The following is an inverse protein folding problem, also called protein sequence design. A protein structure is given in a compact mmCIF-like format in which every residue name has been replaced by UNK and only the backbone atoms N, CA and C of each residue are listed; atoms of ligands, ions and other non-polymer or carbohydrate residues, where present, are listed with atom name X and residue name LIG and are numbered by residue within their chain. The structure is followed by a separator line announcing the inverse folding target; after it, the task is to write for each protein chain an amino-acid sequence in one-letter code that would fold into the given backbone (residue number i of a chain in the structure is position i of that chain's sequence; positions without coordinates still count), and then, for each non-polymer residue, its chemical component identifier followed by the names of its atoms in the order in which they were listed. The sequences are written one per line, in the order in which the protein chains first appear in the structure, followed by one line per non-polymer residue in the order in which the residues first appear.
data_IF_638425352026
#
_entry.id   IF_638425352026
#
_cell.length_a   1.000
_cell.length_b   1.000
_cell.length_c   1.000
_cell.angle_alpha   90.00
_cell.angle_beta   90.00
_cell.angle_gamma   90.00
#
_symmetry.space_group_name_H-M   'P 1'
#
loop_
_entity.id
_entity.type
_entity.pdbx_description
1 polymer ?
#
# COMPACT_ATOMS: atom_id res chain seq x y z
N UNK A 1 -44.89 29.77 -6.94
CA UNK A 1 -43.44 29.55 -5.60
C UNK A 1 -43.28 27.29 -5.99
N UNK A 2 -42.41 27.09 -6.57
CA UNK A 2 -42.28 25.69 -6.71
C UNK A 2 -40.94 25.15 -5.74
N UNK A 3 -41.39 24.14 -4.51
CA UNK A 3 -40.20 24.03 -4.17
C UNK A 3 -39.30 22.93 -5.32
N UNK A 4 -38.00 23.54 -5.29
CA UNK A 4 -37.28 22.18 -6.10
C UNK A 4 -36.97 21.09 -4.89
N UNK A 5 -37.25 20.45 -5.24
CA UNK A 5 -37.22 18.64 -4.22
C UNK A 5 -35.15 18.63 -4.64
N UNK A 6 -34.68 18.80 -4.11
CA UNK A 6 -33.70 18.59 -3.32
C UNK A 6 -33.10 16.94 -3.69
N UNK A 7 -32.90 16.14 -4.80
CA UNK A 7 -32.46 15.52 -4.72
C UNK A 7 -31.19 14.63 -4.33
N UNK A 8 -31.82 13.88 -3.54
CA UNK A 8 -30.83 13.07 -2.47
C UNK A 8 -30.18 12.39 -3.15
N UNK A 9 -28.56 12.96 -3.25
CA UNK A 9 -27.72 12.34 -4.26
C UNK A 9 -27.49 10.80 -3.34
N UNK A 10 -27.82 9.90 -4.57
CA UNK A 10 -27.56 8.47 -3.76
C UNK A 10 -26.50 7.98 -3.04
N UNK A 11 -25.78 7.88 -2.02
CA UNK A 11 -24.56 7.32 -1.48
C UNK A 11 -24.40 6.61 -2.66
N UNK A 12 -22.78 7.06 -3.22
CA UNK A 12 -22.30 6.54 -4.19
C UNK A 12 -22.30 4.48 -3.46
N UNK A 13 -22.40 4.01 -4.46
CA UNK A 13 -22.25 2.41 -3.94
C UNK A 13 -21.21 1.97 -3.81
N UNK A 14 -20.67 1.13 -2.18
CA UNK A 14 -19.56 0.68 -1.77
C UNK A 14 -18.99 -0.43 -2.33
N UNK A 15 -18.12 -0.84 -2.51
CA UNK A 15 -17.49 -2.34 -3.20
C UNK A 15 -18.19 -3.29 -2.32
N UNK A 16 -18.16 -3.00 -1.16
CA UNK A 16 -18.88 -3.83 -0.18
C UNK A 16 -19.87 -4.25 -0.24
N UNK A 17 -20.71 -2.99 -0.10
CA UNK A 17 -22.34 -3.19 -0.76
C UNK A 17 -22.38 -3.80 -1.81
N UNK A 18 -21.85 -3.79 -2.86
CA UNK A 18 -22.00 -4.45 -4.08
C UNK A 18 -21.84 -6.16 -3.59
N UNK A 19 -20.36 -6.55 -3.43
CA UNK A 19 -20.04 -7.94 -2.90
C UNK A 19 -20.97 -8.56 -1.71
N UNK A 20 -21.68 -8.05 -1.53
CA UNK A 20 -22.36 -8.38 -0.59
C UNK A 20 -23.93 -8.62 -0.93
N UNK A 21 -24.57 -7.70 -2.61
CA UNK A 21 -25.68 -7.69 -2.46
C UNK A 21 -26.44 -9.34 -2.91
N UNK A 22 -25.42 -9.87 -3.49
CA UNK A 22 -25.84 -11.45 -3.96
C UNK A 22 -25.68 -11.23 -6.04
N UNK A 23 -24.87 -10.58 -6.21
CA UNK A 23 -24.50 -10.05 -7.71
C UNK A 23 -23.66 -11.54 -8.10
N UNK A 24 -23.75 -12.00 -9.09
CA UNK A 24 -23.31 -13.15 -10.13
C UNK A 24 -22.46 -12.59 -10.92
N UNK A 25 -22.86 -11.16 -11.14
CA UNK A 25 -21.55 -10.58 -12.24
C UNK A 25 -21.17 -9.23 -11.72
N UNK A 26 -20.08 -8.83 -12.17
CA UNK A 26 -19.64 -7.79 -11.48
C UNK A 26 -19.94 -6.29 -12.94
N UNK A 27 -20.38 -4.87 -12.13
CA UNK A 27 -20.75 -4.14 -12.84
C UNK A 27 -19.66 -3.59 -14.14
N UNK A 28 -20.15 -3.36 -15.43
CA UNK A 28 -19.79 -2.92 -16.51
C UNK A 28 -18.29 -2.15 -16.06
N UNK A 29 -18.14 -1.10 -15.23
CA UNK A 29 -17.20 -0.38 -14.98
C UNK A 29 -16.23 -0.74 -14.08
N UNK A 30 -16.17 -1.91 -13.48
CA UNK A 30 -15.12 -2.67 -12.64
C UNK A 30 -14.56 -3.88 -14.01
N UNK A 31 -15.14 -4.03 -14.94
CA UNK A 31 -14.48 -5.12 -15.81
C UNK A 31 -13.06 -4.55 -16.64
N UNK A 32 -11.99 -5.39 -16.04
CA UNK A 32 -10.49 -4.25 -16.93
C UNK A 32 -10.87 -4.14 -18.61
N UNK A 33 -9.87 -3.43 -19.34
CA UNK A 33 -9.81 -3.79 -20.59
C UNK A 33 -9.70 -4.70 -21.30
N UNK A 34 -9.07 -5.71 -22.34
CA UNK A 34 -9.13 -6.85 -22.63
C UNK A 34 -7.59 -6.95 -22.94
N UNK A 35 -6.81 -6.44 -22.86
CA UNK A 35 -5.69 -6.48 -22.91
C UNK A 35 -4.68 -6.32 -21.57
N UNK A 36 -5.13 -6.03 -20.58
CA UNK A 36 -5.43 -5.74 -18.96
C UNK A 36 -6.00 -7.46 -18.57
N UNK A 37 -6.73 -7.80 -18.60
CA UNK A 37 -7.21 -9.32 -18.67
C UNK A 37 -6.18 -10.11 -18.77
N UNK A 38 -5.67 -10.45 -19.77
CA UNK A 38 -5.22 -11.46 -20.28
C UNK A 38 -3.49 -11.68 -19.73
N UNK A 39 -3.56 -11.02 -18.17
CA UNK A 39 -2.18 -10.50 -17.28
C UNK A 39 -2.91 -10.74 -16.17
N UNK A 40 -4.56 -11.14 -16.04
CA UNK A 40 -4.71 -11.58 -14.40
C UNK A 40 -5.28 -12.56 -14.44
N UNK A 41 -4.56 -13.27 -13.65
CA UNK A 41 -4.36 -14.46 -13.21
C UNK A 41 -5.23 -15.10 -11.51
N UNK A 42 -5.62 -16.07 -11.36
CA UNK A 42 -5.73 -16.32 -10.25
C UNK A 42 -4.60 -16.55 -8.53
N UNK A 43 -4.65 -15.20 -7.90
CA UNK A 43 -3.73 -15.04 -7.21
C UNK A 43 -3.21 -16.04 -6.13
N UNK A 44 -4.01 -17.06 -5.69
CA UNK A 44 -3.82 -18.40 -4.87
C UNK A 44 -2.89 -19.25 -6.01
N UNK A 45 -3.11 -18.91 -7.00
CA UNK A 45 -2.63 -20.10 -7.73
C UNK A 45 -0.91 -19.53 -8.18
N UNK A 46 -0.81 -17.87 -8.50
CA UNK A 46 0.72 -17.58 -8.64
C UNK A 46 1.34 -17.39 -7.72
N UNK A 47 0.82 -17.34 -5.93
CA UNK A 47 1.34 -17.15 -4.93
C UNK A 47 2.25 -18.67 -4.68
N UNK A 48 1.97 -19.58 -5.30
CA UNK A 48 2.60 -20.96 -5.07
C UNK A 48 3.61 -21.51 -5.99
N UNK A 49 3.30 -19.97 -7.36
CA UNK A 49 4.60 -20.41 -8.02
C UNK A 49 5.95 -20.19 -7.61
N UNK A 50 6.89 -21.23 -7.61
CA UNK A 50 8.16 -21.11 -7.46
C UNK A 50 9.45 -21.01 -8.57
N UNK A 51 8.58 -20.82 -9.96
CA UNK A 51 9.61 -21.17 -11.42
C UNK A 51 9.60 -19.28 -11.53
N UNK A 52 8.74 -18.29 -10.93
CA UNK A 52 8.87 -16.79 -10.82
C UNK A 52 10.17 -16.47 -10.15
N UNK A 53 11.04 -15.06 -10.57
CA UNK A 53 11.43 -14.07 -10.03
C UNK A 53 10.87 -13.65 -8.48
N UNK A 54 11.40 -13.90 -7.29
CA UNK A 54 10.86 -13.56 -6.16
C UNK A 54 11.13 -12.13 -5.40
N UNK A 55 10.15 -11.40 -4.98
CA UNK A 55 10.26 -10.39 -4.20
C UNK A 55 11.27 -10.79 -3.34
N UNK A 56 12.44 -9.67 -3.03
CA UNK A 56 13.50 -9.88 -1.95
C UNK A 56 12.76 -9.90 -0.25
N UNK A 57 13.47 -11.16 0.72
CA UNK A 57 13.37 -10.55 1.51
C UNK A 57 14.46 -10.18 2.05
N UNK A 58 14.74 -8.83 3.18
CA UNK A 58 15.42 -8.06 3.55
C UNK A 58 15.62 -8.52 4.83
N UNK A 59 16.68 -9.09 5.82
CA UNK A 59 16.84 -9.03 7.03
C UNK A 59 17.27 -7.37 7.51
N UNK A 60 17.08 -6.98 8.16
CA UNK A 60 16.91 -5.02 8.41
C UNK A 60 17.68 -5.21 9.96
N UNK A 61 18.09 -6.46 10.70
CA UNK A 61 18.26 -6.34 12.10
C UNK A 61 19.98 -5.52 12.38
N UNK A 62 20.40 -5.96 11.20
CA UNK A 62 21.76 -5.12 11.19
C UNK A 62 21.88 -3.54 10.36
N UNK A 63 20.54 -2.94 9.95
CA UNK A 63 20.89 -1.78 9.25
C UNK A 63 21.64 -0.56 10.15
N UNK A 64 21.56 -0.60 11.12
CA UNK A 64 22.06 0.39 12.76
C UNK A 64 23.20 -0.33 13.29
N UNK A 65 23.71 -1.51 12.87
CA UNK A 65 24.72 -2.13 13.77
C UNK A 65 25.72 -1.81 14.03
N UNK A 66 26.28 -1.79 15.12
CA UNK A 66 27.95 -1.77 15.47
C UNK A 66 29.10 -2.18 15.17
N UNK A 67 28.56 -3.22 14.55
CA UNK A 67 29.47 -4.16 13.86
C UNK A 67 29.33 -3.49 12.59
N UNK A 68 30.99 -3.20 11.85
CA UNK A 68 30.56 -2.57 10.44
C UNK A 68 30.52 -3.06 9.37
N UNK A 69 30.79 -4.43 9.69
CA UNK A 69 30.66 -5.69 8.28
C UNK A 69 29.16 -6.07 8.04
N UNK A 70 28.47 -6.19 9.54
CA UNK A 70 26.78 -6.74 9.66
C UNK A 70 26.50 -5.35 9.33
N UNK A 71 26.18 -3.97 9.70
CA UNK A 71 25.91 -3.00 8.63
C UNK A 71 26.07 -2.83 7.09
N UNK A 72 27.40 -3.16 6.66
CA UNK A 72 27.51 -2.88 5.44
C UNK A 72 27.16 -3.58 4.34
N UNK A 73 26.82 -5.23 4.83
CA UNK A 73 25.96 -6.53 4.36
C UNK A 73 25.00 -6.34 4.38
N UNK A 74 24.06 -5.46 5.49
CA UNK A 74 22.45 -5.50 5.16
C UNK A 74 22.23 -4.14 4.46
N UNK A 75 23.09 -2.95 4.37
CA UNK A 75 22.85 -1.90 3.67
C UNK A 75 23.11 -2.35 2.13
N UNK A 76 23.50 -2.88 2.12
CA UNK A 76 24.41 -4.08 0.55
C UNK A 76 23.12 -4.59 -0.53
N UNK A 77 22.30 -5.79 0.91
CA UNK A 77 21.15 -6.45 0.43
C UNK A 77 20.05 -5.15 0.10
N UNK A 78 19.64 -4.84 1.01
CA UNK A 78 19.04 -3.26 0.95
C UNK A 78 19.02 -2.71 -0.69
N UNK A 79 20.31 -2.00 -0.37
CA UNK A 79 20.78 -1.22 -1.85
C UNK A 79 20.45 -2.24 -3.02
N UNK A 80 20.79 -3.17 -3.23
CA UNK A 80 20.46 -4.57 -4.71
C UNK A 80 19.22 -4.49 -4.50
N UNK A 81 18.19 -4.85 -3.65
CA UNK A 81 16.74 -4.84 -3.83
C UNK A 81 16.27 -3.98 -4.22
N UNK A 82 16.44 -2.51 -3.58
CA UNK A 82 16.46 -1.08 -4.14
C UNK A 82 16.41 -0.22 -5.72
N UNK A 83 17.53 -0.83 -6.26
CA UNK A 83 18.40 -0.87 -7.15
C UNK A 83 17.16 -1.90 -8.60
N UNK A 84 17.45 -3.25 -7.85
CA UNK A 84 16.77 -3.95 -8.89
C UNK A 84 15.17 -4.09 -9.21
N UNK A 85 14.55 -4.35 -7.54
CA UNK A 85 13.00 -4.35 -7.88
C UNK A 85 12.48 -2.86 -7.52
N UNK A 86 13.07 -2.31 -6.28
CA UNK A 86 12.27 -1.30 -6.24
C UNK A 86 11.45 -1.75 -4.63
N UNK A 87 11.04 -2.82 -4.55
CA UNK A 87 10.09 -3.52 -3.74
C UNK A 87 11.29 -4.20 -3.26
N UNK A 88 10.75 -5.08 -1.75
CA UNK A 88 11.13 -6.16 -0.96
C UNK A 88 10.05 -6.07 0.94
N UNK A 89 10.51 -7.39 1.09
CA UNK A 89 9.69 -7.40 2.58
C UNK A 89 10.99 -7.07 3.46
N UNK A 90 10.61 -6.56 4.45
CA UNK A 90 11.38 -6.07 5.61
C UNK A 90 11.31 -7.51 6.64
N UNK A 91 12.47 -8.23 7.02
CA UNK A 91 11.89 -8.64 8.13
C UNK A 91 13.13 -7.88 9.27
N UNK A 92 13.14 -8.33 10.71
CA UNK A 92 13.52 -8.00 11.66
C UNK A 92 13.85 -6.71 11.78
N UNK A 93 12.94 -6.12 11.53
CA UNK A 93 12.17 -4.73 11.29
C UNK A 93 12.39 -3.34 12.87
N UNK A 94 12.20 -4.48 14.30
CA UNK A 94 11.95 -3.96 14.99
C UNK A 94 10.89 -3.15 15.66
N UNK A 95 10.14 -3.33 14.75
CA UNK A 95 8.33 -3.30 15.18
C UNK A 95 7.80 -4.50 16.05
N UNK A 96 7.12 -4.39 17.07
CA UNK A 96 6.45 -5.52 18.16
C UNK A 96 5.58 -6.32 17.07
N UNK A 97 5.02 -7.11 17.02
CA UNK A 97 4.11 -8.11 16.35
C UNK A 97 3.33 -7.98 17.20
N UNK A 98 2.91 -7.45 18.49
CA UNK A 98 2.10 -7.40 19.56
C UNK A 98 1.15 -5.61 18.46
N UNK A 99 1.93 -4.85 18.80
CA UNK A 99 1.57 -3.55 17.55
C UNK A 99 1.21 -4.02 16.12
N UNK A 100 1.76 -4.81 15.43
CA UNK A 100 1.54 -5.16 13.89
C UNK A 100 -0.01 -5.63 14.13
N UNK A 101 -0.13 -6.86 15.03
CA UNK A 101 -1.56 -7.40 15.90
C UNK A 101 -2.49 -6.69 15.80
N UNK A 102 -2.77 -5.50 16.47
CA UNK A 102 -3.24 -4.43 17.23
C UNK A 102 -4.30 -3.45 15.89
N UNK A 103 -3.54 -3.27 15.56
CA UNK A 103 -3.51 -2.43 13.94
C UNK A 103 -4.07 -2.81 12.94
N UNK A 104 -3.71 -4.45 12.61
CA UNK A 104 -4.40 -5.39 11.81
C UNK A 104 -5.87 -5.69 12.31
N UNK A 105 -5.89 -5.54 13.64
CA UNK A 105 -6.91 -6.08 14.72
C UNK A 105 -8.39 -4.82 14.26
N UNK A 106 -7.63 -3.21 14.97
CA UNK A 106 -8.02 -2.36 14.32
C UNK A 106 -8.71 -1.85 13.02
N UNK A 107 -8.27 -2.19 11.72
CA UNK A 107 -8.42 -1.90 10.91
C UNK A 107 -9.48 -2.72 10.56
N UNK A 108 -9.46 -4.12 10.68
CA UNK A 108 -10.28 -5.67 10.56
C UNK A 108 -11.65 -4.97 11.62
N UNK A 109 -11.29 -4.29 12.98
CA UNK A 109 -12.53 -3.90 13.28
C UNK A 109 -13.72 -2.97 12.98
N UNK A 110 -13.11 -1.91 12.23
CA UNK A 110 -13.52 -1.00 11.31
C UNK A 110 -14.32 -1.59 10.00
N UNK A 111 -14.02 -2.08 9.51
CA UNK A 111 -14.35 -2.76 8.41
C UNK A 111 -15.45 -3.68 8.29
N UNK A 112 -15.52 -4.52 9.64
CA UNK A 112 -16.26 -5.48 10.35
C UNK A 112 -17.46 -4.54 10.30
N UNK A 113 -17.38 -3.11 10.60
CA UNK A 113 -18.76 -2.07 10.76
C UNK A 113 -19.76 -2.11 9.72
N UNK A 114 -21.12 -2.57 10.23
CA UNK A 114 -22.04 -2.27 8.93
C UNK A 114 -21.22 -0.66 7.98
N UNK A 115 -21.97 -1.19 6.89
CA UNK A 115 -21.56 0.09 5.87
C UNK A 115 -22.17 1.34 6.38
N UNK A 116 -23.38 1.46 6.94
CA UNK A 116 -24.26 2.48 8.00
C UNK A 116 -23.26 3.41 8.51
N UNK A 117 -22.51 2.46 9.47
CA UNK A 117 -21.73 3.16 10.67
C UNK A 117 -20.45 3.33 9.77
N UNK A 118 -20.02 2.95 9.14
CA UNK A 118 -18.51 3.25 8.09
C UNK A 118 -19.06 4.82 7.59
N UNK A 119 -19.94 4.83 6.48
CA UNK A 119 -20.55 6.36 5.99
C UNK A 119 -20.46 7.19 7.08
N UNK A 120 -20.82 6.93 8.12
CA UNK A 120 -20.52 8.57 9.32
C UNK A 120 -19.19 9.38 9.26
N UNK A 121 -17.91 8.21 8.61
CA UNK A 121 -16.54 8.66 8.57
C UNK A 121 -16.12 8.77 7.43
N UNK A 122 -17.61 9.06 6.14
CA UNK A 122 -17.11 9.11 4.56
C UNK A 122 -16.19 10.38 4.75
N UNK A 123 -15.06 10.35 3.23
CA UNK A 123 -14.39 12.01 2.68
C UNK A 123 -15.83 12.21 2.27
N UNK A 124 -15.28 13.56 1.25
CA UNK A 124 -15.72 14.21 0.63
C UNK A 124 -15.04 15.19 -0.36
N UNK A 125 -14.56 14.77 -1.45
CA UNK A 125 -13.59 15.17 -2.49
C UNK A 125 -13.95 16.42 -2.53
N UNK A 126 -15.31 16.52 -2.93
CA UNK A 126 -16.21 18.25 -3.22
C UNK A 126 -15.96 19.19 -2.85
N UNK A 127 -15.86 19.04 -0.96
CA UNK A 127 -15.83 19.85 0.28
C UNK A 127 -13.86 20.52 0.43
N UNK A 128 -13.03 19.00 -0.60
CA UNK A 128 -11.98 19.14 0.12
C UNK A 128 -11.81 18.30 1.22
N UNK A 129 -12.69 17.40 1.62
CA UNK A 129 -12.01 16.50 2.70
C UNK A 129 -11.88 15.09 1.98
N UNK A 130 -10.50 14.59 2.18
CA UNK A 130 -9.95 13.96 1.46
C UNK A 130 -9.80 12.82 2.42
N UNK A 131 -9.75 13.36 4.12
CA UNK A 131 -9.75 12.09 4.77
C UNK A 131 -10.98 11.69 5.08
N UNK A 132 -10.94 10.49 5.14
CA UNK A 132 -12.48 9.20 5.47
C UNK A 132 -12.65 7.94 5.30
N UNK A 133 -13.83 7.33 5.37
CA UNK A 133 -13.96 6.32 4.65
C UNK A 133 -14.42 6.75 3.41
N UNK A 134 -13.75 6.16 1.92
CA UNK A 134 -14.16 6.09 0.65
C UNK A 134 -14.15 4.45 -0.07
N UNK A 135 -14.39 5.29 -1.45
CA UNK A 135 -14.39 4.17 -2.23
C UNK A 135 -14.20 4.97 -3.27
N UNK A 136 -12.77 4.47 -4.14
CA UNK A 136 -12.44 4.87 -5.18
C UNK A 136 -13.52 5.26 -6.67
N UNK A 137 -14.16 6.19 -6.70
CA UNK A 137 -15.37 6.51 -7.16
C UNK A 137 -14.94 7.59 -8.83
N UNK A 138 -13.79 7.99 -8.67
CA UNK A 138 -13.20 8.49 -9.76
C UNK A 138 -12.80 7.08 -10.61
N UNK A 139 -13.15 7.00 -11.95
CA UNK A 139 -12.57 6.51 -12.94
C UNK A 139 -11.25 6.70 -13.29
N UNK A 140 -10.24 5.53 -13.41
CA UNK A 140 -8.86 5.93 -13.71
C UNK A 140 -8.84 6.28 -14.68
N UNK A 141 -7.39 6.42 -15.15
CA UNK A 141 -6.76 6.73 -16.14
C UNK A 141 -7.97 6.04 -17.60
N UNK A 142 -7.84 4.69 -17.64
CA UNK A 142 -8.15 3.55 -18.31
C UNK A 142 -10.26 3.88 -18.27
N UNK A 143 -10.68 4.30 -17.63
CA UNK A 143 -12.34 4.66 -17.30
C UNK A 143 -12.68 3.94 -16.41
N UNK A 144 -12.02 3.09 -15.54
CA UNK A 144 -12.15 2.03 -14.90
C UNK A 144 -12.64 1.92 -13.24
N UNK A 145 -13.14 1.59 -12.60
CA UNK A 145 -13.52 1.44 -11.38
C UNK A 145 -12.55 0.30 -10.72
N UNK A 146 -12.11 0.84 -9.38
CA UNK A 146 -10.87 -0.66 -8.61
C UNK A 146 -12.08 -0.84 -7.66
N UNK A 147 -12.30 -2.53 -7.45
CA UNK A 147 -13.10 -3.43 -6.33
C UNK A 147 -12.71 -3.09 -5.44
N UNK A 148 -12.04 -2.02 -4.20
CA UNK A 148 -11.54 -1.21 -3.18
C UNK A 148 -12.58 -0.32 -2.84
N UNK A 149 -12.67 -0.72 -1.37
CA UNK A 149 -13.01 0.33 -0.14
C UNK A 149 -12.09 0.18 0.54
N UNK A 150 -11.49 1.99 1.11
CA UNK A 150 -10.30 2.50 1.53
C UNK A 150 -10.86 3.34 2.56
N UNK A 151 -10.08 3.52 4.02
CA UNK A 151 -10.57 4.45 5.08
C UNK A 151 -8.84 5.45 4.65
N UNK A 152 -8.59 6.74 5.17
CA UNK A 152 -7.93 7.51 4.67
C UNK A 152 -7.95 8.26 5.68
N UNK A 153 -6.64 8.30 6.55
CA UNK A 153 -6.36 9.08 7.35
C UNK A 153 -4.96 10.03 7.72
N UNK A 154 -4.58 11.10 7.36
CA UNK A 154 -3.29 11.37 8.13
C UNK A 154 -3.11 10.76 9.50
N UNK A 155 -1.97 10.77 9.81
CA UNK A 155 -1.69 10.27 11.32
C UNK A 155 -1.50 11.17 12.31
N UNK A 156 -1.98 11.98 12.26
CA UNK A 156 -2.06 13.19 13.77
C UNK A 156 -2.84 14.24 12.79
N UNK A 157 -3.86 15.13 14.37
CA UNK A 157 -3.47 15.16 15.40
C UNK A 157 -5.02 14.37 16.30
N UNK A 158 -5.67 13.57 16.04
CA UNK A 158 -6.48 12.74 17.25
C UNK A 158 -6.71 11.20 17.25
N UNK A 159 -5.89 10.92 18.35
CA UNK A 159 -4.52 9.50 18.15
C UNK A 159 -5.82 8.66 19.17
N UNK A 160 -5.99 7.01 18.63
CA UNK A 160 -6.02 5.79 18.75
C UNK A 160 -4.80 5.16 18.98
N UNK A 161 -4.27 4.57 20.70
CA UNK A 161 -3.12 4.40 21.11
C UNK A 161 -2.22 3.29 20.18
N UNK A 162 -2.93 2.52 19.55
CA UNK A 162 -2.42 1.44 18.72
C UNK A 162 -1.49 1.68 17.64
N UNK A 163 -2.83 2.77 16.48
CA UNK A 163 -1.94 3.79 15.44
C UNK A 163 -1.32 4.64 16.10
N UNK A 164 -1.37 5.19 17.12
CA UNK A 164 -0.23 6.29 17.60
C UNK A 164 1.35 5.78 17.23
N UNK A 165 1.14 4.56 18.62
CA UNK A 165 2.51 3.29 18.66
C UNK A 165 3.01 3.55 17.02
N UNK A 166 2.32 2.38 16.83
CA UNK A 166 2.76 1.82 15.34
C UNK A 166 2.77 2.87 14.27
N UNK A 167 2.71 4.22 13.84
CA UNK A 167 3.45 4.91 13.19
C UNK A 167 4.47 5.79 14.05
N UNK A 168 4.58 5.87 15.04
CA UNK A 168 6.13 6.30 15.80
C UNK A 168 7.48 5.38 15.88
N UNK A 169 6.70 4.15 15.52
CA UNK A 169 7.46 3.03 15.38
C UNK A 169 8.27 2.58 13.73
N UNK A 170 6.96 3.15 13.23
CA UNK A 170 7.43 3.15 11.25
C UNK A 170 8.13 4.49 11.07
N UNK A 171 7.50 5.64 11.86
CA UNK A 171 8.44 6.82 11.41
C UNK A 171 10.29 6.46 11.59
N UNK A 172 10.80 5.31 12.45
CA UNK A 172 12.19 5.60 13.45
C UNK A 172 12.55 4.45 12.15
N UNK A 173 11.52 3.47 11.81
CA UNK A 173 12.08 2.73 10.79
C UNK A 173 12.51 2.86 9.24
N UNK A 174 11.21 4.15 9.20
CA UNK A 174 11.86 4.87 7.48
C UNK A 174 13.18 5.76 7.78
N UNK A 175 13.06 6.12 8.80
CA UNK A 175 14.78 7.42 9.49
C UNK A 175 15.93 6.38 8.91
N UNK A 176 15.49 4.81 9.64
CA UNK A 176 16.83 3.87 9.46
C UNK A 176 16.86 3.46 7.87
N UNK A 177 15.91 3.33 6.87
CA UNK A 177 15.91 2.71 5.60
C UNK A 177 16.58 4.28 5.21
N UNK A 178 15.79 5.54 5.18
CA UNK A 178 16.59 6.63 4.23
C UNK A 178 18.15 6.92 4.88
N UNK A 179 18.66 6.79 5.81
CA UNK A 179 20.12 6.38 6.56
C UNK A 179 20.79 5.91 5.67
N UNK A 180 20.05 4.33 5.45
CA UNK A 180 20.80 3.39 4.75
C UNK A 180 20.80 3.48 3.41
N UNK A 181 19.78 4.48 3.04
CA UNK A 181 19.72 4.37 1.08
C UNK A 181 20.45 5.60 0.81
N UNK A 182 20.83 6.94 1.46
CA UNK A 182 21.77 7.53 1.47
C UNK A 182 23.11 7.22 1.54
N UNK A 183 23.29 6.64 2.65
CA UNK A 183 25.04 5.95 2.29
C UNK A 183 25.20 5.38 1.45
N UNK A 184 24.04 3.95 0.80
CA UNK A 184 24.20 3.62 -0.11
C UNK A 184 24.70 4.36 -1.15
N UNK A 185 24.23 5.56 -1.91
CA UNK A 185 24.25 6.39 -2.68
C UNK A 185 25.81 6.95 -2.63
N UNK A 186 26.46 6.51 -1.67
CA UNK A 186 27.40 7.63 -1.59
C UNK A 186 27.38 8.65 -0.68
N UNK A 187 26.17 9.10 0.30
CA UNK A 187 25.67 10.42 0.44
C UNK A 187 25.99 10.53 1.97
N UNK A 188 26.03 11.45 2.93
CA UNK A 188 25.87 11.79 4.01
C UNK A 188 24.39 11.17 4.17
N UNK A 189 24.28 10.43 5.40
CA UNK A 189 22.93 9.45 6.01
C UNK A 189 22.07 10.40 5.73
N UNK A 190 22.25 11.15 6.42
CA UNK A 190 20.59 12.13 6.13
C UNK A 190 19.86 12.69 5.38
N UNK A 191 20.72 12.76 3.89
CA UNK A 191 20.22 13.63 2.65
C UNK A 191 18.99 13.24 2.20
N UNK A 192 18.91 11.66 2.24
CA UNK A 192 17.13 11.64 1.49
C UNK A 192 16.35 11.94 2.08
N UNK A 193 16.58 11.99 3.87
CA UNK A 193 15.10 12.31 4.10
C UNK A 193 15.14 13.81 4.69
N UNK A 194 16.39 14.78 4.64
CA UNK A 194 16.66 15.81 4.89
C UNK A 194 15.72 16.21 3.30
N UNK A 195 16.01 16.40 2.24
CA UNK A 195 15.42 16.11 1.27
C UNK A 195 13.74 16.21 0.53
N UNK A 196 13.14 15.09 1.83
CA UNK A 196 11.60 14.75 2.10
C UNK A 196 11.02 15.47 3.01
N UNK A 197 11.74 16.61 4.15
CA UNK A 197 10.97 17.23 5.02
C UNK A 197 11.45 16.57 5.94
N UNK A 198 12.56 15.73 6.23
CA UNK A 198 13.23 15.68 7.55
C UNK A 198 12.09 15.20 8.60
N UNK A 199 12.42 15.66 9.70
CA UNK A 199 11.74 15.33 11.07
C UNK A 199 10.20 15.90 11.35
N UNK A 200 10.70 17.05 10.18
CA UNK A 200 9.59 18.47 11.05
C UNK A 200 8.58 18.12 9.76
N UNK A 201 8.87 18.10 8.91
CA UNK A 201 7.70 18.42 7.31
C UNK A 201 7.47 17.11 6.46
N UNK A 202 7.99 16.23 6.76
CA UNK A 202 7.64 14.36 6.38
C UNK A 202 6.22 14.24 6.96
N UNK A 203 5.34 13.80 5.87
CA UNK A 203 3.58 13.84 6.22
C UNK A 203 3.99 12.33 6.16
N UNK A 204 3.16 11.27 7.10
CA UNK A 204 2.95 10.24 7.22
C UNK A 204 1.77 10.01 7.04
N UNK A 205 0.81 9.09 5.82
CA UNK A 205 -0.34 8.94 5.39
C UNK A 205 -0.56 7.80 5.80
N UNK A 206 -2.14 7.05 6.61
CA UNK A 206 -2.08 5.87 6.36
C UNK A 206 -3.43 5.73 5.58
N UNK A 207 -3.17 4.26 4.57
CA UNK A 207 -4.63 3.94 4.12
C UNK A 207 -5.23 2.55 4.29
N UNK A 208 -6.30 1.68 5.16
CA UNK A 208 -6.03 0.71 4.94
C UNK A 208 -7.14 0.32 3.50
N UNK A 209 -7.23 -0.54 2.62
CA UNK A 209 -7.63 -0.76 1.78
C UNK A 209 -8.23 -1.80 2.22
N UNK A 210 -9.55 -2.13 1.94
CA UNK A 210 -10.82 -3.37 2.04
C UNK A 210 -10.94 -4.04 0.46
N UNK A 211 -10.46 -5.17 0.43
CA UNK A 211 -10.85 -5.65 -1.05
C UNK A 211 -12.49 -6.62 -0.52
N UNK A 212 -13.24 -6.28 -0.94
CA UNK A 212 -14.60 -7.69 -0.50
C UNK A 212 -14.21 -8.46 -1.90
N UNK A 213 -15.01 -9.69 -1.65
CA UNK A 213 -14.75 -10.97 -1.88
C UNK A 213 -15.52 -10.44 -3.71
N UNK A 214 -14.85 -10.74 -4.95
CA UNK A 214 -15.41 -10.47 -5.93
C UNK A 214 -15.96 -12.21 -6.71
N UNK A 215 -17.20 -11.64 -7.15
CA UNK A 215 -17.66 -13.09 -7.59
C UNK A 215 -16.80 -13.27 -9.64
N UNK A 216 -16.04 -12.08 -10.09
CA UNK A 216 -15.34 -12.37 -11.31
C UNK A 216 -14.10 -11.70 -11.08
N UNK A 217 -13.11 -12.32 -10.23
CA UNK A 217 -11.79 -11.57 -10.04
C UNK A 217 -11.20 -11.48 -11.20
N UNK A 218 -11.03 -12.63 -11.90
CA UNK A 218 -10.66 -12.10 -13.42
C UNK A 218 -10.80 -11.57 -14.70
N UNK A 219 -11.88 -10.60 -13.93
CA UNK A 219 -12.05 -9.35 -14.84
C UNK A 219 -11.95 -8.02 -14.35
N UNK A 220 -11.77 -8.02 -12.94
CA UNK A 220 -11.23 -6.68 -12.05
C UNK A 220 -10.03 -6.92 -11.15
N UNK A 221 -9.61 -5.47 -10.77
CA UNK A 221 -8.61 -5.34 -10.10
C UNK A 221 -8.90 -4.76 -8.47
N UNK A 222 -8.24 -5.00 -7.67
CA UNK A 222 -8.78 -4.36 -6.23
C UNK A 222 -7.99 -2.50 -6.86
N UNK A 223 -6.82 -2.62 -7.04
CA UNK A 223 -6.10 -1.33 -7.12
C UNK A 223 -5.76 -1.23 -8.79
N UNK A 224 -5.61 -0.05 -9.47
CA UNK A 224 -4.92 -0.43 -10.93
C UNK A 224 -3.18 -0.18 -10.57
N UNK A 225 -2.77 -0.33 -11.61
CA UNK A 225 -1.31 -0.84 -12.17
C UNK A 225 -0.72 0.76 -12.11
N UNK A 226 0.25 0.90 -10.69
CA UNK A 226 0.15 2.58 -10.71
C UNK A 226 2.14 2.47 -10.12
N UNK A 227 2.24 3.38 -9.59
CA UNK A 227 3.38 3.47 -9.17
C UNK A 227 3.22 4.12 -7.55
N UNK A 228 3.45 4.59 -6.44
CA UNK A 228 3.64 4.97 -5.57
C UNK A 228 4.26 6.53 -5.71
N UNK A 229 3.73 7.96 -5.34
CA UNK A 229 4.34 8.99 -5.16
C UNK A 229 5.03 9.70 -4.35
N UNK A 230 4.91 8.74 -3.35
CA UNK A 230 5.48 9.04 -2.03
C UNK A 230 7.20 8.78 -1.87
N UNK A 231 7.73 9.24 -0.96
CA UNK A 231 9.30 8.88 -0.72
C UNK A 231 9.26 7.26 -0.36
N UNK A 232 9.06 6.74 0.66
CA UNK A 232 8.73 5.49 0.37
C UNK A 232 7.18 4.56 0.90
N UNK A 233 6.19 3.95 0.71
CA UNK A 233 5.36 3.21 1.06
C UNK A 233 5.85 1.84 1.88
N UNK A 234 5.47 1.90 3.65
CA UNK A 234 5.21 0.75 4.29
C UNK A 234 3.69 0.19 3.88
N UNK A 235 4.15 -1.42 3.82
CA UNK A 235 2.61 -2.09 4.00
C UNK A 235 2.17 -3.44 4.46
N UNK A 236 1.72 -3.12 5.44
CA UNK A 236 1.19 -4.61 6.61
C UNK A 236 -0.35 -5.48 5.45
N UNK A 237 -0.23 -6.47 5.21
CA UNK A 237 -1.27 -7.59 4.65
C UNK A 237 -1.62 -8.17 5.73
N UNK A 238 -2.77 -8.82 5.27
CA UNK A 238 -3.76 -9.84 6.51
C UNK A 238 -3.63 -11.27 5.61
N UNK A 239 -2.35 -11.80 5.00
CA UNK A 239 -1.85 -12.77 4.87
C UNK A 239 -2.52 -13.69 3.66
N UNK A 240 -3.54 -12.27 3.13
CA UNK A 240 -4.72 -12.72 1.57
C UNK A 240 -3.10 -12.34 0.20
N UNK A 241 -2.57 -13.22 -0.33
CA UNK A 241 -2.16 -12.85 -1.51
C UNK A 241 -3.20 -11.84 -2.39
N UNK A 242 -2.06 -11.15 -3.41
CA UNK A 242 -3.27 -10.20 -3.48
C UNK A 242 -1.98 -9.16 -4.40
N UNK A 243 -1.28 -7.98 -3.75
CA UNK A 243 -0.02 -7.79 -4.20
C UNK A 243 0.91 -8.50 -5.20
N UNK A 244 1.13 -7.53 -6.74
CA UNK A 244 1.94 -8.24 -7.99
C UNK A 244 2.26 -6.86 -8.47
N UNK A 245 3.78 -7.02 -8.64
CA UNK A 245 4.96 -6.34 -9.09
C UNK A 245 5.42 -6.55 -10.30
N UNK A 246 5.50 -5.79 -11.36
CA UNK A 246 5.79 -5.61 -12.05
C UNK A 246 7.69 -5.85 -12.13
N UNK A 247 7.73 -6.71 -12.66
CA UNK A 247 9.41 -6.94 -12.88
C UNK A 247 9.81 -8.18 -14.17
N UNK A 248 10.64 -6.99 -14.67
CA UNK A 248 11.12 -7.82 -16.50
C UNK A 248 9.91 -7.94 -17.27
N UNK A 249 8.89 -6.96 -17.02
CA UNK A 249 7.76 -6.96 -18.10
C UNK A 249 6.79 -8.33 -17.69
N UNK A 250 7.02 -8.47 -16.28
CA UNK A 250 6.15 -9.80 -15.84
C UNK A 250 5.27 -9.52 -14.44
N UNK A 251 4.32 -9.56 -14.27
CA UNK A 251 3.48 -9.83 -13.10
C UNK A 251 4.19 -11.06 -12.02
N UNK A 252 4.86 -10.19 -10.99
CA UNK A 252 5.02 -10.83 -10.25
C UNK A 252 4.37 -11.10 -8.55
N UNK A 253 3.74 -12.07 -8.42
CA UNK A 253 2.96 -12.22 -6.84
C UNK A 253 3.65 -12.15 -5.74
N UNK A 254 3.58 -10.84 -5.01
CA UNK A 254 4.35 -11.28 -4.03
C UNK A 254 3.77 -11.95 -2.79
N UNK A 255 4.59 -12.90 -2.29
CA UNK A 255 4.81 -14.06 -0.98
C UNK A 255 3.76 -13.48 -0.04
N UNK A 256 3.52 -14.08 0.89
CA UNK A 256 3.03 -13.66 2.30
C UNK A 256 3.71 -13.85 3.56
N UNK A 257 4.47 -13.22 3.25
CA UNK A 257 6.03 -13.23 4.33
C UNK A 257 5.51 -12.82 6.10
N UNK A 258 5.26 -14.25 6.78
CA UNK A 258 5.30 -13.76 7.99
C UNK A 258 5.84 -12.51 8.91
N UNK A 259 5.75 -11.90 9.72
CA UNK A 259 6.47 -11.23 10.31
C UNK A 259 7.13 -10.26 9.32
N UNK A 260 6.82 -9.65 7.96
CA UNK A 260 7.07 -8.70 7.16
C UNK A 260 6.18 -7.76 7.49
N UNK A 261 7.27 -6.81 7.06
CA UNK A 261 6.73 -5.85 6.02
C UNK A 261 7.24 -4.77 4.66
N UNK A 262 6.09 -4.97 3.52
CA UNK A 262 6.92 -4.92 2.10
C UNK A 262 7.14 -2.91 2.87
N UNK A 263 8.16 -2.90 1.85
CA UNK A 263 8.99 -1.55 1.60
C UNK A 263 8.69 -1.27 0.19
N UNK A 264 7.94 -0.33 -0.52
CA UNK A 264 8.33 0.26 -1.93
C UNK A 264 9.24 1.38 -2.08
N UNK A 265 10.13 1.78 -2.85
CA UNK A 265 10.58 3.00 -3.20
C UNK A 265 9.50 3.62 -4.22
N UNK A 266 9.19 4.99 -3.59
CA UNK A 266 8.33 5.35 -4.49
C UNK A 266 9.12 6.21 -5.53
N UNK A 267 8.39 7.22 -6.00
CA UNK A 267 8.59 8.05 -7.35
C UNK A 267 9.99 9.12 -6.58
N UNK A 268 8.89 9.90 -5.31
CA UNK A 268 10.05 11.08 -5.42
C UNK A 268 11.81 10.50 -5.08
N UNK A 269 11.84 9.15 -4.25
CA UNK A 269 13.33 8.44 -3.91
C UNK A 269 13.69 8.01 -5.48
N UNK A 270 13.06 7.91 -6.39
CA UNK A 270 12.99 7.85 -7.72
C UNK A 270 14.25 8.56 -8.46
N UNK A 271 13.38 10.10 -8.28
CA UNK A 271 13.70 11.08 -9.19
C UNK A 271 15.14 11.28 -7.86
N UNK A 272 14.91 11.48 -6.66
CA UNK A 272 16.02 12.17 -5.79
C UNK A 272 17.52 11.19 -6.12
N UNK A 273 17.46 9.83 -6.70
CA UNK A 273 18.29 8.98 -6.91
C UNK A 273 18.92 9.12 -8.32
N UNK A 274 18.10 10.18 -9.07
CA UNK A 274 18.60 10.02 -10.56
C UNK A 274 18.18 8.70 -10.99
N UNK A 275 17.42 7.93 -11.14
CA UNK A 275 16.53 6.34 -11.33
C UNK A 275 17.84 5.31 -10.83
N UNK A 276 18.34 5.46 -9.80
CA UNK A 276 19.62 4.53 -8.91
C UNK A 276 18.35 3.50 -8.73
N UNK A 277 17.47 3.72 -7.81
CA UNK A 277 16.81 3.47 -7.01
C UNK A 277 15.38 3.49 -7.75
N UNK A 278 14.55 2.44 -7.78
CA UNK A 278 14.00 2.05 -8.36
C UNK A 278 12.78 2.04 -8.01
N UNK A 279 11.23 2.60 -8.90
CA UNK A 279 10.05 2.69 -8.50
C UNK A 279 9.46 1.67 -8.49
N UNK A 280 8.69 0.90 -7.52
CA UNK A 280 8.09 -0.55 -7.88
C UNK A 280 6.26 -0.08 -8.42
N UNK A 281 6.39 -0.62 -9.73
CA UNK A 281 4.81 -0.66 -10.42
C UNK A 281 4.52 -1.63 -10.44
N UNK A 282 2.86 -1.39 -9.58
CA UNK A 282 2.58 -2.40 -8.77
C UNK A 282 0.15 -2.70 -8.98
N UNK A 283 -0.03 -3.38 -9.04
CA UNK A 283 -1.48 -3.91 -9.16
C UNK A 283 -1.78 -4.56 -7.69
N UNK A 284 -2.52 -4.69 -6.82
CA UNK A 284 -3.25 -5.07 -5.70
C UNK A 284 -4.85 -6.16 -6.24
N UNK A 285 -4.67 -7.31 -5.64
CA UNK A 285 -5.97 -8.07 -6.01
C UNK A 285 -5.97 -8.58 -4.45
N UNK A 286 -7.31 -9.75 -4.88
CA UNK A 286 -7.99 -9.93 -3.51
C UNK A 286 -7.39 -10.66 -2.90
#
# INVERSE_FOLDING_TARGET
MAMATRAVLAVPARVESLASSGLQSIPKDYVRLEAERESIGDVFNEAKCEDSPQVPVIDVKGIVSNDKLEREKCRAELKKAAMEWGVMHLVNHGISDEILSRVKEAGKGFFDLPVEEKVKYANDHESGKIAGYGSKLSKSDTGRLEWVDYFFHPIFPEDKEAVSEYARQLRALATKVFSALSWCLGLEEGRLEGAVGGMEELIMQMKINYYPKCPQPELALGVEAHTDVSALTFILHNMVPGLQVLYEGKWVTAKCVTDSIILHIGDTIEILSNGKYKRAYFIGDW
#
